data_IF_309775247783
#
_entry.id   IF_309775247783
#
_cell.length_a   1.000
_cell.length_b   1.000
_cell.length_c   1.000
_cell.angle_alpha   90.00
_cell.angle_beta   90.00
_cell.angle_gamma   90.00
#
_symmetry.space_group_name_H-M   'P 1'
#
loop_
_entity.id
_entity.type
_entity.pdbx_description
1 polymer ?
#
# COMPACT_ATOMS: atom_id res chain seq x y z
N UNK A 1 13.57 24.62 -46.44
CA UNK A 1 13.49 26.49 -46.08
C UNK A 1 12.22 26.09 -45.59
N UNK A 2 11.48 25.75 -44.40
CA UNK A 2 10.63 26.58 -43.13
C UNK A 2 10.03 27.46 -43.57
N UNK A 3 8.28 27.07 -43.14
CA UNK A 3 7.76 27.55 -41.86
C UNK A 3 6.81 26.11 -41.54
N UNK A 4 6.84 25.48 -40.18
CA UNK A 4 5.80 26.05 -39.57
C UNK A 4 6.15 25.30 -38.31
N UNK A 5 6.72 26.20 -37.27
CA UNK A 5 6.82 25.36 -35.62
C UNK A 5 5.78 25.72 -34.92
N UNK A 6 5.40 24.78 -33.90
CA UNK A 6 4.91 25.13 -32.49
C UNK A 6 3.30 25.62 -32.75
N UNK A 7 2.66 24.30 -32.45
CA UNK A 7 1.09 23.86 -31.88
C UNK A 7 0.78 23.32 -30.77
N UNK A 8 1.71 22.59 -30.39
CA UNK A 8 1.73 22.00 -29.13
C UNK A 8 1.74 22.20 -27.80
N UNK A 9 2.79 23.01 -27.55
CA UNK A 9 3.24 23.45 -26.35
C UNK A 9 2.11 24.59 -25.33
N UNK A 10 0.72 24.79 -25.76
CA UNK A 10 0.21 25.81 -25.19
C UNK A 10 -1.31 24.83 -24.60
N UNK A 11 -1.48 23.83 -23.73
CA UNK A 11 -2.69 23.43 -23.27
C UNK A 11 -2.18 22.52 -22.08
N UNK A 12 -1.61 22.94 -20.94
CA UNK A 12 -1.09 22.26 -19.96
C UNK A 12 -1.19 23.33 -18.75
N UNK A 13 -0.97 24.38 -18.89
CA UNK A 13 -1.25 25.48 -17.67
C UNK A 13 -2.47 26.35 -17.29
N UNK A 14 -3.28 25.52 -17.00
CA UNK A 14 -4.59 26.24 -16.44
C UNK A 14 -5.38 24.98 -15.76
N UNK A 15 -4.93 24.53 -14.22
CA UNK A 15 -5.55 24.22 -13.33
C UNK A 15 -4.71 23.86 -12.52
N UNK A 16 -4.33 24.68 -11.42
CA UNK A 16 -4.19 24.86 -10.24
C UNK A 16 -4.59 26.58 -9.48
N UNK A 17 -4.94 26.48 -8.56
CA UNK A 17 -5.57 27.21 -7.57
C UNK A 17 -7.08 28.05 -7.46
N UNK A 18 -7.73 27.76 -6.71
CA UNK A 18 -8.52 28.67 -6.16
C UNK A 18 -9.36 27.60 -4.85
N UNK A 19 -8.99 27.52 -3.83
CA UNK A 19 -10.07 27.48 -2.55
C UNK A 19 -8.97 27.96 -1.72
N UNK A 20 -9.60 29.12 -1.28
CA UNK A 20 -8.73 30.11 -0.25
C UNK A 20 -9.21 29.49 1.38
N UNK A 21 -7.72 29.87 2.14
CA UNK A 21 -7.76 29.95 3.66
C UNK A 21 -9.52 31.00 4.06
N UNK A 22 -9.16 29.79 5.33
CA UNK A 22 -10.06 30.94 6.49
C UNK A 22 -9.46 30.13 7.62
N UNK A 23 -8.95 31.41 8.15
CA UNK A 23 -8.58 31.50 9.62
C UNK A 23 -8.41 31.08 11.16
N UNK A 24 -7.49 30.22 11.55
CA UNK A 24 -8.06 30.52 13.24
C UNK A 24 -6.62 30.29 14.02
N UNK A 25 -5.97 31.52 14.28
CA UNK A 25 -4.99 31.75 15.49
C UNK A 25 -4.12 30.91 16.05
N UNK A 26 -3.00 31.02 16.48
CA UNK A 26 -2.56 30.77 17.50
C UNK A 26 -2.88 30.66 18.37
N UNK A 27 -2.61 29.95 19.78
CA UNK A 27 -2.83 29.97 20.89
C UNK A 27 -1.98 28.71 21.75
N UNK A 28 -0.97 29.38 22.44
CA UNK A 28 -0.16 28.45 23.37
C UNK A 28 -1.14 28.29 24.58
N UNK A 29 -0.62 27.61 25.26
CA UNK A 29 -0.46 27.76 26.94
C UNK A 29 0.51 27.21 27.44
N UNK A 30 0.87 28.23 27.85
CA UNK A 30 1.93 28.59 29.46
C UNK A 30 1.11 27.90 30.63
N UNK A 31 1.18 26.74 31.00
CA UNK A 31 0.43 26.90 32.44
C UNK A 31 1.87 25.91 33.22
N UNK A 32 2.18 26.35 33.97
CA UNK A 32 3.13 26.20 35.19
C UNK A 32 1.94 25.62 36.10
N UNK A 33 2.19 24.11 36.89
CA UNK A 33 1.91 23.69 37.96
C UNK A 33 2.71 22.33 38.16
N UNK A 34 3.38 22.45 39.65
CA UNK A 34 3.70 21.71 40.49
C UNK A 34 4.22 20.33 40.95
N UNK A 35 5.35 20.21 41.25
CA UNK A 35 5.22 19.11 42.05
C UNK A 35 4.45 17.67 42.17
N UNK A 36 5.09 16.76 41.86
CA UNK A 36 4.73 15.65 42.83
C UNK A 36 6.48 14.91 41.87
N UNK A 37 6.39 13.99 43.14
CA UNK A 37 7.61 13.72 43.66
C UNK A 37 8.30 12.57 42.98
N UNK A 38 9.51 12.01 42.49
CA UNK A 38 10.48 11.22 42.43
C UNK A 38 9.92 9.80 43.49
N UNK A 39 10.26 8.37 43.31
CA UNK A 39 10.60 7.47 43.28
C UNK A 39 9.30 6.12 43.16
N UNK A 40 9.66 5.02 43.26
CA UNK A 40 10.51 3.82 42.79
C UNK A 40 9.91 2.40 42.09
N UNK A 41 10.84 1.47 42.34
CA UNK A 41 11.15 0.62 41.55
C UNK A 41 9.73 -0.61 41.17
N UNK A 42 9.56 -1.41 40.27
CA UNK A 42 10.16 -2.78 40.39
C UNK A 42 9.87 -3.02 38.70
N UNK A 43 10.58 -4.09 38.11
CA UNK A 43 10.63 -5.08 37.17
C UNK A 43 10.28 -6.14 37.81
N UNK A 44 9.04 -6.69 37.42
CA UNK A 44 8.69 -8.52 37.64
C UNK A 44 7.73 -8.80 36.40
N UNK A 45 8.09 -9.32 35.38
CA UNK A 45 7.62 -10.96 34.97
C UNK A 45 6.46 -11.06 35.63
N UNK A 46 5.84 -11.42 33.98
CA UNK A 46 4.55 -12.51 34.15
C UNK A 46 3.27 -12.14 34.91
N UNK A 47 2.01 -12.01 33.90
CA UNK A 47 0.85 -12.69 33.54
C UNK A 47 -0.10 -12.53 35.05
N UNK A 48 -0.90 -11.60 35.03
CA UNK A 48 -2.79 -11.38 35.44
C UNK A 48 -3.39 -10.22 35.38
N UNK A 49 -3.92 -10.60 35.30
CA UNK A 49 -4.82 -9.48 35.56
C UNK A 49 -5.56 -9.29 36.80
N UNK A 50 -5.45 -7.74 36.71
CA UNK A 50 -5.96 -6.56 38.04
C UNK A 50 -6.61 -5.78 37.01
N UNK A 51 -8.03 -5.40 36.98
CA UNK A 51 -8.83 -4.46 36.88
C UNK A 51 -8.55 -3.20 38.06
N UNK A 52 -7.84 -2.31 37.40
CA UNK A 52 -8.04 -1.15 38.32
C UNK A 52 -8.94 -0.30 37.14
N UNK A 53 -9.95 0.34 37.68
CA UNK A 53 -11.13 1.42 36.96
C UNK A 53 -10.44 2.89 37.22
N UNK A 54 -9.79 3.36 36.64
CA UNK A 54 -9.42 4.67 35.92
C UNK A 54 -10.31 5.68 34.83
N UNK A 55 -11.20 6.22 34.72
CA UNK A 55 -11.88 7.24 34.01
C UNK A 55 -11.03 7.95 33.55
N UNK A 56 -10.43 8.33 32.84
CA UNK A 56 -9.98 9.35 31.93
C UNK A 56 -9.83 9.15 30.53
N UNK A 57 -10.41 9.93 29.23
CA UNK A 57 -10.91 8.99 28.31
C UNK A 57 -10.03 10.17 26.87
N UNK A 58 -9.17 9.86 27.46
CA UNK A 58 -7.76 9.77 26.42
C UNK A 58 -7.66 7.67 25.80
N UNK A 59 -8.79 7.70 24.81
CA UNK A 59 -8.66 6.38 24.31
C UNK A 59 -7.63 6.64 23.60
N UNK A 60 -6.11 6.12 24.28
CA UNK A 60 -5.45 5.36 23.31
C UNK A 60 -6.04 4.43 22.54
N UNK A 61 -5.98 5.06 21.32
CA UNK A 61 -6.09 4.16 19.96
C UNK A 61 -4.78 3.62 19.24
N UNK A 62 -4.65 2.37 20.45
CA UNK A 62 -3.90 1.27 20.69
C UNK A 62 -4.75 0.53 18.91
N UNK A 63 -4.41 1.17 18.35
CA UNK A 63 -4.92 0.72 16.56
C UNK A 63 -3.88 -1.04 17.27
N UNK A 64 -4.88 -1.80 17.72
CA UNK A 64 -4.78 -2.85 17.47
C UNK A 64 -4.53 -3.65 16.07
N UNK A 65 -2.91 -3.41 15.20
CA UNK A 65 -3.04 -3.99 14.20
C UNK A 65 -3.19 -5.69 14.43
N UNK A 66 -4.35 -5.63 13.82
CA UNK A 66 -4.99 -7.43 14.13
C UNK A 66 -4.12 -7.79 12.65
N UNK A 67 -3.28 -8.42 13.15
CA UNK A 67 -1.91 -9.51 12.26
C UNK A 67 -3.15 -10.22 11.62
N UNK A 68 -3.88 -10.67 11.45
CA UNK A 68 -4.25 -11.34 10.51
C UNK A 68 -4.21 -11.37 9.02
N UNK A 69 -3.67 -12.72 8.60
CA UNK A 69 -2.65 -13.54 7.85
C UNK A 69 -3.93 -13.08 6.89
N UNK A 70 -3.77 -12.85 5.70
CA UNK A 70 -4.63 -12.93 4.64
C UNK A 70 -4.43 -13.92 3.71
N UNK A 71 -5.17 -15.19 3.56
CA UNK A 71 -4.79 -16.57 2.89
C UNK A 71 -5.95 -16.46 2.03
N UNK A 72 -5.53 -16.81 0.68
CA UNK A 72 -6.20 -17.08 -1.03
C UNK A 72 -6.39 -17.73 -1.21
N UNK A 73 -7.54 -18.79 -2.26
CA UNK A 73 -6.83 -20.34 -2.33
C UNK A 73 -6.23 -20.01 -3.79
N UNK A 74 -5.63 -21.05 -4.20
CA UNK A 74 -5.45 -21.57 -5.44
C UNK A 74 -5.87 -21.16 -6.57
N UNK A 75 -7.07 -21.89 -6.12
CA UNK A 75 -8.19 -22.17 -7.27
C UNK A 75 -9.35 -21.06 -6.86
N UNK A 76 -9.69 -20.61 -7.84
CA UNK A 76 -10.78 -20.11 -7.68
C UNK A 76 -11.95 -19.79 -9.01
N UNK A 77 -13.53 -19.80 -9.06
CA UNK A 77 -14.33 -19.88 -9.91
C UNK A 77 -14.71 -18.42 -10.11
N UNK A 78 -14.39 -18.24 -11.42
CA UNK A 78 -14.72 -16.49 -11.42
C UNK A 78 -15.17 -16.12 -13.03
N UNK A 79 -15.64 -15.02 -13.25
CA UNK A 79 -16.14 -15.23 -14.46
C UNK A 79 -15.07 -14.70 -15.99
N UNK A 80 -14.83 -15.79 -16.59
CA UNK A 80 -13.90 -15.35 -17.66
C UNK A 80 -14.63 -14.72 -18.78
N UNK A 81 -13.27 -13.71 -19.30
CA UNK A 81 -13.64 -13.05 -20.57
C UNK A 81 -13.52 -13.27 -22.01
N UNK A 82 -12.91 -14.80 -21.88
CA UNK A 82 -12.47 -15.03 -22.88
C UNK A 82 -13.77 -15.51 -24.12
N UNK A 83 -13.26 -15.11 -25.82
CA UNK A 83 -14.39 -15.37 -26.33
C UNK A 83 -14.97 -16.26 -26.37
N UNK A 84 -14.49 -17.23 -26.06
CA UNK A 84 -15.27 -18.55 -26.40
C UNK A 84 -15.71 -19.24 -24.91
N UNK A 85 -15.43 -18.44 -23.61
CA UNK A 85 -15.77 -19.06 -22.40
C UNK A 85 -16.85 -17.89 -22.22
N UNK A 86 -17.14 -17.05 -22.38
CA UNK A 86 -18.23 -15.41 -21.80
C UNK A 86 -18.94 -16.37 -20.53
N UNK A 87 -18.13 -17.28 -19.25
CA UNK A 87 -18.88 -18.02 -18.45
C UNK A 87 -17.93 -18.40 -17.52
N UNK A 88 -18.85 -18.76 -15.92
CA UNK A 88 -17.77 -18.69 -14.72
C UNK A 88 -16.91 -20.40 -15.46
N UNK A 89 -16.00 -20.40 -14.79
CA UNK A 89 -14.91 -20.93 -14.92
C UNK A 89 -13.68 -21.27 -13.74
N UNK A 90 -13.30 -22.36 -13.88
CA UNK A 90 -11.97 -22.73 -12.88
C UNK A 90 -10.72 -21.68 -12.90
N UNK A 91 -10.40 -20.70 -12.25
CA UNK A 91 -9.14 -20.27 -12.65
C UNK A 91 -8.11 -20.81 -11.58
N UNK A 92 -7.16 -20.59 -12.33
CA UNK A 92 -5.67 -20.55 -11.42
C UNK A 92 -4.96 -19.47 -10.80
N UNK A 93 -5.08 -19.61 -9.73
CA UNK A 93 -4.80 -18.06 -8.87
C UNK A 93 -3.18 -17.83 -8.92
N UNK A 94 -2.48 -16.78 -9.15
CA UNK A 94 -1.43 -16.80 -8.97
C UNK A 94 -1.03 -15.76 -8.38
N UNK A 95 0.47 -15.03 -7.72
CA UNK A 95 0.75 -13.36 -7.49
C UNK A 95 1.29 -13.46 -8.87
N UNK A 96 1.10 -11.52 -8.99
CA UNK A 96 1.93 -11.02 -10.16
C UNK A 96 3.12 -10.70 -9.32
N UNK A 97 4.02 -10.95 -10.56
CA UNK A 97 5.56 -10.38 -10.14
C UNK A 97 5.90 -9.70 -11.33
N UNK A 98 6.55 -8.17 -11.08
CA UNK A 98 6.55 -7.57 -12.28
C UNK A 98 8.14 -8.52 -12.91
N UNK A 99 8.08 -8.21 -14.12
CA UNK A 99 8.61 -8.12 -15.55
C UNK A 99 10.16 -7.78 -15.41
N UNK A 100 11.41 -7.95 -15.68
CA UNK A 100 12.42 -7.22 -16.11
C UNK A 100 11.87 -5.99 -16.79
N UNK A 101 12.98 -5.13 -16.63
CA UNK A 101 12.29 -3.54 -17.27
C UNK A 101 12.89 -3.87 -18.74
N UNK A 102 12.26 -3.13 -19.56
CA UNK A 102 13.15 -2.91 -20.82
C UNK A 102 14.18 -1.77 -21.46
N UNK A 103 14.83 -2.07 -22.07
CA UNK A 103 15.85 -0.90 -22.05
C UNK A 103 15.16 -0.52 -23.56
N UNK A 104 14.24 -0.94 -24.49
CA UNK A 104 14.31 -0.34 -25.47
C UNK A 104 13.26 0.82 -25.88
N UNK A 105 12.59 0.32 -24.46
CA UNK A 105 10.97 1.17 -24.11
C UNK A 105 11.48 2.67 -24.36
N UNK A 106 11.11 3.64 -25.17
CA UNK A 106 11.00 5.29 -25.09
C UNK A 106 11.41 6.00 -24.58
N UNK A 107 11.03 5.84 -23.06
CA UNK A 107 10.81 6.19 -21.62
C UNK A 107 12.65 6.13 -21.23
N UNK A 108 12.85 4.76 -21.57
CA UNK A 108 14.60 4.66 -21.48
C UNK A 108 15.59 5.22 -22.14
N UNK A 109 15.54 4.98 -23.35
CA UNK A 109 16.24 5.65 -24.47
C UNK A 109 16.27 7.02 -24.31
N UNK A 110 15.27 7.86 -24.17
CA UNK A 110 14.94 9.34 -23.90
C UNK A 110 16.05 9.59 -22.47
N UNK A 111 16.00 8.54 -21.59
CA UNK A 111 16.26 9.04 -20.52
C UNK A 111 17.86 8.72 -20.19
N UNK A 112 18.50 7.86 -21.44
CA UNK A 112 19.94 7.29 -21.22
C UNK A 112 20.38 8.30 -21.95
N UNK A 113 19.91 8.94 -23.21
CA UNK A 113 20.25 10.17 -23.84
C UNK A 113 20.25 11.08 -22.89
N UNK A 114 19.41 11.46 -22.55
CA UNK A 114 19.52 12.66 -21.46
C UNK A 114 20.78 12.55 -20.60
N UNK A 115 21.00 11.51 -19.65
CA UNK A 115 21.67 11.31 -18.78
C UNK A 115 23.04 10.79 -19.41
N UNK A 116 23.67 11.22 -20.77
CA UNK A 116 24.84 11.00 -21.50
C UNK A 116 25.55 12.50 -21.56
N UNK A 117 26.63 12.48 -20.95
CA UNK A 117 27.49 14.02 -20.83
C UNK A 117 27.59 13.86 -19.44
N UNK A 118 28.07 15.16 -19.05
CA UNK A 118 28.45 16.21 -17.85
C UNK A 118 27.29 16.61 -17.81
N UNK A 119 26.88 17.08 -16.24
CA UNK A 119 25.75 17.88 -15.91
C UNK A 119 24.85 16.79 -14.79
N UNK A 120 25.19 15.63 -14.35
CA UNK A 120 24.82 14.91 -13.38
C UNK A 120 23.67 14.04 -13.06
N UNK A 121 22.56 13.98 -12.49
CA UNK A 121 21.65 13.47 -12.38
C UNK A 121 20.51 14.91 -12.98
N UNK A 122 19.73 13.73 -13.81
CA UNK A 122 19.31 14.63 -14.74
C UNK A 122 17.62 14.41 -14.75
N UNK A 123 16.95 13.76 -13.74
CA UNK A 123 15.52 13.57 -12.96
C UNK A 123 15.72 13.43 -11.32
N UNK A 124 14.42 13.90 -11.04
CA UNK A 124 14.42 13.28 -9.64
C UNK A 124 14.71 11.98 -9.13
N UNK A 125 15.25 11.90 -8.08
CA UNK A 125 15.11 10.36 -7.21
C UNK A 125 14.49 10.34 -6.04
N UNK A 126 13.41 10.06 -6.18
CA UNK A 126 12.54 9.88 -5.20
C UNK A 126 12.79 9.25 -3.68
N UNK A 127 13.26 9.71 -2.29
CA UNK A 127 13.71 9.62 -0.98
C UNK A 127 12.52 9.50 -0.12
N UNK A 128 11.55 9.82 -0.16
CA UNK A 128 10.74 9.60 1.31
C UNK A 128 9.53 8.84 0.87
N UNK A 129 9.84 7.86 0.97
CA UNK A 129 9.21 6.15 0.96
C UNK A 129 8.65 6.07 2.18
N UNK A 130 7.02 6.51 2.64
CA UNK A 130 6.13 6.59 3.48
C UNK A 130 5.25 4.83 3.22
N UNK A 131 4.78 4.47 2.35
CA UNK A 131 4.27 3.42 2.44
C UNK A 131 5.01 2.17 2.62
N UNK A 132 4.56 1.03 3.64
CA UNK A 132 5.48 0.09 4.06
C UNK A 132 5.10 -1.54 3.56
N UNK A 133 3.68 -1.36 2.78
CA UNK A 133 2.98 -2.59 1.62
C UNK A 133 2.50 -1.95 0.51
N UNK A 134 2.63 -3.11 -0.19
CA UNK A 134 2.23 -2.57 -1.61
C UNK A 134 0.82 -3.35 -1.62
N UNK A 135 0.12 -3.17 -2.82
CA UNK A 135 -1.02 -3.77 -3.19
C UNK A 135 -0.96 -4.98 -3.91
N UNK A 136 -1.45 -6.44 -3.24
CA UNK A 136 -1.03 -7.57 -3.87
C UNK A 136 -1.56 -7.87 -5.05
N UNK A 137 -1.69 -7.96 -6.31
CA UNK A 137 -2.01 -7.96 -7.58
C UNK A 137 -2.12 -9.61 -7.97
N UNK A 138 -3.36 -10.25 -8.09
CA UNK A 138 -3.72 -11.70 -8.88
C UNK A 138 -3.54 -11.85 -10.08
N UNK A 139 -2.94 -13.03 -10.08
CA UNK A 139 -3.05 -13.65 -11.92
C UNK A 139 -3.56 -14.36 -11.81
N UNK A 140 -5.18 -14.66 -12.84
CA UNK A 140 -6.04 -15.28 -12.47
C UNK A 140 -5.81 -16.24 -13.99
N UNK A 141 -5.89 -17.08 -14.17
CA UNK A 141 -5.30 -17.95 -15.67
C UNK A 141 -6.44 -19.14 -15.85
N UNK A 142 -7.34 -19.02 -16.79
CA UNK A 142 -8.25 -19.51 -17.05
C UNK A 142 -7.91 -21.57 -17.31
N UNK A 143 -8.53 -22.35 -16.67
CA UNK A 143 -7.97 -23.39 -17.44
C UNK A 143 -8.47 -24.21 -18.98
N UNK A 144 -9.51 -23.59 -19.43
CA UNK A 144 -10.00 -23.36 -20.60
C UNK A 144 -9.61 -22.77 -21.93
N UNK A 145 -9.34 -21.62 -21.70
CA UNK A 145 -8.36 -20.59 -22.63
C UNK A 145 -7.51 -20.36 -22.64
N UNK A 146 -6.89 -20.43 -21.35
CA UNK A 146 -5.73 -19.98 -20.84
C UNK A 146 -5.61 -18.17 -20.95
N UNK A 147 -6.72 -17.34 -21.02
CA UNK A 147 -7.09 -15.90 -20.69
C UNK A 147 -6.45 -15.61 -18.93
N UNK A 148 -5.40 -14.85 -18.95
CA UNK A 148 -5.08 -14.24 -17.82
C UNK A 148 -6.18 -13.06 -18.00
N UNK A 149 -6.46 -12.94 -16.59
CA UNK A 149 -7.25 -11.71 -15.63
C UNK A 149 -6.33 -11.27 -14.50
N UNK A 150 -6.52 -9.68 -14.43
CA UNK A 150 -5.73 -9.45 -13.19
C UNK A 150 -6.47 -8.82 -12.03
N UNK A 151 -6.10 -8.80 -10.67
CA UNK A 151 -7.44 -8.48 -9.47
C UNK A 151 -6.33 -7.84 -8.50
N UNK A 152 -6.81 -6.59 -8.23
CA UNK A 152 -5.65 -6.01 -7.37
C UNK A 152 -6.61 -6.12 -5.86
N UNK A 153 -5.83 -6.17 -4.94
CA UNK A 153 -6.67 -6.93 -3.33
C UNK A 153 -6.24 -5.29 -2.96
N UNK A 154 -6.96 -5.18 -1.72
CA UNK A 154 -6.53 -4.37 -0.64
C UNK A 154 -4.80 -4.74 0.08
N UNK A 155 -4.31 -3.60 1.07
CA UNK A 155 -2.38 -3.81 1.00
C UNK A 155 -2.75 -4.50 2.04
N UNK A 156 -2.29 -5.49 2.63
CA UNK A 156 -2.06 -6.25 3.12
C UNK A 156 -0.14 -6.59 4.00
N UNK A 157 0.07 -6.85 5.01
CA UNK A 157 1.33 -7.28 5.29
C UNK A 157 1.71 -8.49 5.27
N UNK A 158 0.86 -9.72 5.59
CA UNK A 158 1.13 -10.94 5.35
C UNK A 158 0.23 -11.51 4.34
N UNK A 159 0.71 -12.14 3.19
CA UNK A 159 -0.08 -12.93 1.93
C UNK A 159 0.36 -14.18 1.56
N UNK A 160 -0.49 -15.15 1.83
CA UNK A 160 -0.01 -16.08 2.01
C UNK A 160 -1.37 -16.75 0.24
N UNK A 161 -0.78 -17.94 -0.04
CA UNK A 161 -1.31 -18.78 -1.34
C UNK A 161 -1.73 -19.55 -1.21
N UNK A 162 -2.83 -20.74 -0.61
CA UNK A 162 -3.12 -21.66 -0.39
C UNK A 162 -2.76 -22.45 0.92
N UNK A 163 -2.58 -21.47 1.80
CA UNK A 163 -2.73 -21.99 3.19
C UNK A 163 -3.53 -22.81 3.96
N UNK A 164 -3.27 -23.36 5.04
CA UNK A 164 -4.27 -24.03 5.51
C UNK A 164 -5.62 -23.12 6.24
N UNK A 165 -6.79 -23.93 5.85
CA UNK A 165 -8.03 -23.16 6.11
C UNK A 165 -8.25 -23.27 8.02
N UNK A 166 -8.31 -21.82 8.40
CA UNK A 166 -8.77 -21.95 10.13
C UNK A 166 -9.77 -23.26 10.20
N UNK A 167 -9.52 -23.76 11.64
CA UNK A 167 -10.25 -25.06 12.55
C UNK A 167 -11.16 -23.97 12.89
N UNK A 168 -12.67 -24.26 13.25
CA UNK A 168 -13.74 -23.54 14.22
C UNK A 168 -13.12 -24.40 15.33
N UNK A 169 -12.84 -23.73 16.68
CA UNK A 169 -12.97 -24.29 18.09
C UNK A 169 -11.78 -25.32 18.51
N UNK A 170 -10.94 -24.96 17.62
CA UNK A 170 -9.32 -26.01 17.97
C UNK A 170 -8.92 -25.38 19.22
N UNK A 171 -8.21 -26.57 20.11
CA UNK A 171 -7.72 -25.87 20.88
C UNK A 171 -6.04 -25.27 20.87
N UNK A 172 -6.23 -24.45 21.14
CA UNK A 172 -4.51 -23.58 21.24
C UNK A 172 -3.49 -24.61 21.54
N UNK A 173 -2.48 -25.04 20.81
CA UNK A 173 -0.96 -25.71 21.32
C UNK A 173 -0.29 -24.89 21.93
N UNK A 174 0.30 -25.10 22.95
CA UNK A 174 1.00 -24.53 23.86
C UNK A 174 2.16 -24.74 23.66
#
# INVERSE_FOLDING_TARGET
MTVTGRKWDEISEQHEETRTRNDYVDLEPTILLEGVTFSALQALSDDSIFSLKLSWGRATRYAEIWTEVVNIPKTRNTYCKGKECRKHTQHKVTQYKAGKASLFAQGKRRYDRKQSGYGGQTKPVFHKKAKTTKKVVLRLECVKCKTKLQLALKRCKHFELGGDKKTKGAALVF
#
